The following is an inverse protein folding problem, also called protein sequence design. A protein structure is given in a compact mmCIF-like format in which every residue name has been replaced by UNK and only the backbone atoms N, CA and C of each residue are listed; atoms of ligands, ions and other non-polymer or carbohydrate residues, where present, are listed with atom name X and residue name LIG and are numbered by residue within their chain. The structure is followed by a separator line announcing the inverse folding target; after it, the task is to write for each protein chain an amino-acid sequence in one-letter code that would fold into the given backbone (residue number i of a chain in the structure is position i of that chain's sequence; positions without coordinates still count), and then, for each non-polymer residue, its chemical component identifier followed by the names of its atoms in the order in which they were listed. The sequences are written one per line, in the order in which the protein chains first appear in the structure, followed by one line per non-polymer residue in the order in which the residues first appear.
data_IF_407401495283
#
_entry.id   IF_407401495283
#
_cell.length_a   1.000
_cell.length_b   1.000
_cell.length_c   1.000
_cell.angle_alpha   90.00
_cell.angle_beta   90.00
_cell.angle_gamma   90.00
#
_symmetry.space_group_name_H-M   'P 1'
#
loop_
_entity.id
_entity.type
_entity.pdbx_description
1 polymer ?
#
# COMPACT_ATOMS: atom_id res chain seq x y z
N UNK A 1 17.00 2.77 -8.92
CA UNK A 1 16.79 3.56 -7.69
C UNK A 1 15.62 3.68 -7.44
N UNK A 2 15.36 2.67 -6.17
CA UNK A 2 14.28 2.50 -5.38
C UNK A 2 13.79 3.92 -5.61
N UNK A 3 12.17 4.39 -6.06
CA UNK A 3 11.80 5.37 -6.23
C UNK A 3 10.94 5.00 -4.50
N UNK A 4 11.93 5.64 -3.35
CA UNK A 4 11.40 6.67 -2.12
C UNK A 4 9.98 7.17 -2.65
N UNK A 5 8.76 6.89 -2.74
CA UNK A 5 7.69 7.52 -2.97
C UNK A 5 7.40 8.09 -1.36
N UNK A 6 7.37 9.49 -1.48
CA UNK A 6 7.53 10.35 -0.18
C UNK A 6 5.63 9.94 0.17
N UNK A 7 5.78 8.59 0.70
CA UNK A 7 4.04 8.66 1.68
C UNK A 7 3.86 9.93 2.52
N UNK A 8 2.78 10.54 1.57
CA UNK A 8 2.09 12.06 1.68
C UNK A 8 1.47 11.75 3.65
N UNK A 9 1.30 12.58 4.76
CA UNK A 9 1.00 12.18 5.80
C UNK A 9 -0.69 12.46 5.43
N UNK A 10 -1.65 12.19 7.10
CA UNK A 10 -2.51 12.33 6.87
C UNK A 10 -2.90 13.91 7.27
N UNK A 11 -4.04 14.39 6.57
CA UNK A 11 -4.67 15.38 6.66
C UNK A 11 -4.65 16.32 8.22
N UNK A 12 -5.04 15.35 9.31
CA UNK A 12 -4.97 15.30 10.47
C UNK A 12 -4.84 14.32 11.06
N UNK A 13 -4.22 14.79 12.61
CA UNK A 13 -3.85 12.91 13.43
C UNK A 13 -5.34 12.56 14.03
N UNK A 14 -6.06 12.81 13.96
CA UNK A 14 -7.31 12.90 14.48
C UNK A 14 -8.01 11.79 13.18
N UNK A 15 -9.58 10.96 13.28
CA UNK A 15 -9.93 10.51 13.03
C UNK A 15 -11.04 11.10 12.04
N UNK A 16 -11.62 11.11 10.95
CA UNK A 16 -11.80 11.90 9.81
C UNK A 16 -12.61 11.04 8.98
N UNK A 17 -13.63 11.78 7.95
CA UNK A 17 -14.20 10.91 7.19
C UNK A 17 -13.27 10.93 5.94
N UNK A 18 -13.26 9.22 5.43
CA UNK A 18 -12.36 9.83 4.33
C UNK A 18 -10.78 9.29 4.80
N UNK A 19 -10.33 9.16 5.87
CA UNK A 19 -8.77 8.85 6.25
C UNK A 19 -8.31 7.89 5.39
N UNK A 20 -9.06 6.45 5.82
CA UNK A 20 -8.33 5.46 4.87
C UNK A 20 -8.62 5.25 3.76
N UNK A 21 -9.33 6.28 2.75
CA UNK A 21 -9.18 7.09 1.22
C UNK A 21 -7.95 7.50 1.28
N UNK A 22 -7.57 8.46 2.24
CA UNK A 22 -6.28 9.39 1.66
C UNK A 22 -5.18 8.04 1.98
N UNK A 23 -5.78 7.38 3.18
CA UNK A 23 -4.19 6.23 3.27
C UNK A 23 -4.17 5.72 1.77
N UNK A 24 -5.05 5.22 1.60
CA UNK A 24 -4.81 4.22 0.19
C UNK A 24 -4.39 4.96 -1.12
N UNK A 25 -4.56 6.46 -1.06
CA UNK A 25 -4.41 7.51 -2.19
C UNK A 25 -2.68 7.62 -1.64
N UNK A 26 -2.14 7.91 -0.68
CA UNK A 26 -0.74 8.06 -0.07
C UNK A 26 0.25 6.86 -0.72
N UNK A 27 -0.24 5.57 -0.18
CA UNK A 27 0.56 4.35 -0.52
C UNK A 27 0.23 3.75 -2.27
N UNK A 28 -1.10 4.25 -2.68
CA UNK A 28 -1.02 3.93 -4.02
C UNK A 28 0.48 3.70 -5.04
N UNK A 29 1.05 5.10 -5.25
CA UNK A 29 2.13 4.82 -5.49
C UNK A 29 3.12 4.05 -5.48
N UNK A 30 3.60 3.66 -3.94
CA UNK A 30 4.81 2.99 -3.79
C UNK A 30 4.06 1.42 -3.81
N UNK A 31 3.05 1.13 -3.41
CA UNK A 31 2.39 -0.28 -3.88
C UNK A 31 2.51 -0.85 -5.06
N UNK A 32 1.82 0.39 -6.04
CA UNK A 32 2.27 -0.05 -7.80
C UNK A 32 3.59 -0.37 -7.93
N UNK A 33 4.43 0.35 -7.86
CA UNK A 33 5.79 -0.32 -7.61
C UNK A 33 6.45 -1.18 -7.39
N UNK A 34 5.98 -1.18 -5.97
CA UNK A 34 6.24 -2.94 -5.19
C UNK A 34 5.89 -3.96 -6.22
N UNK A 35 4.89 -3.74 -6.69
CA UNK A 35 3.54 -5.17 -7.54
C UNK A 35 4.17 -4.88 -9.11
N UNK A 36 4.91 -4.16 -9.30
CA UNK A 36 6.23 -4.27 -10.71
C UNK A 36 6.63 -5.28 -10.64
N UNK A 37 7.83 -4.50 -9.26
CA UNK A 37 9.24 -4.65 -8.94
C UNK A 37 9.29 -6.38 -7.88
N UNK A 38 8.37 -6.38 -7.27
CA UNK A 38 8.35 -7.92 -6.70
C UNK A 38 6.60 -8.53 -6.93
N UNK A 39 6.43 -9.21 -7.98
CA UNK A 39 5.27 -9.49 -8.07
C UNK A 39 4.95 -10.71 -7.14
N UNK A 40 5.68 -11.88 -6.56
CA UNK A 40 5.59 -12.94 -5.74
C UNK A 40 5.11 -12.39 -4.17
N UNK A 41 5.91 -11.15 -4.08
CA UNK A 41 5.32 -10.71 -2.37
C UNK A 41 3.88 -9.87 -2.59
N UNK A 42 3.55 -9.51 -3.94
CA UNK A 42 1.75 -8.87 -3.71
C UNK A 42 1.09 -10.43 -3.56
N UNK A 43 1.02 -11.26 -4.23
CA UNK A 43 0.43 -12.45 -3.98
C UNK A 43 0.20 -13.00 -2.27
N UNK A 44 2.00 -12.97 -1.63
CA UNK A 44 2.07 -12.98 -0.58
C UNK A 44 1.08 -12.01 0.13
N UNK A 45 1.73 -10.78 0.19
CA UNK A 45 0.59 -9.65 0.64
C UNK A 45 -0.85 -9.97 1.36
N UNK A 46 -1.71 -10.13 -0.25
CA UNK A 46 -2.83 -10.79 -0.26
C UNK A 46 -3.49 -11.89 0.46
N UNK A 47 -2.72 -13.13 0.63
CA UNK A 47 -3.07 -14.12 1.45
C UNK A 47 -2.27 -14.08 3.13
N UNK A 48 -1.27 -13.54 3.02
CA UNK A 48 -0.95 -14.11 4.59
C UNK A 48 -0.42 -12.23 5.36
N UNK A 49 -0.66 -11.36 4.43
CA UNK A 49 -0.27 -10.11 4.84
C UNK A 49 0.84 -9.62 4.54
N UNK A 50 0.97 -7.87 4.80
CA UNK A 50 2.28 -7.02 4.05
C UNK A 50 4.11 -8.07 4.55
N UNK A 51 4.27 -8.61 3.92
CA UNK A 51 5.74 -9.10 3.82
C UNK A 51 6.77 -8.46 3.61
N UNK A 52 7.96 -8.62 3.17
CA UNK A 52 9.26 -8.18 3.03
C UNK A 52 9.21 -6.52 2.57
N UNK A 53 9.23 -6.32 1.49
CA UNK A 53 8.91 -4.57 1.27
C UNK A 53 7.60 -4.02 1.64
N UNK A 54 6.73 -4.61 1.41
CA UNK A 54 5.41 -4.49 1.81
C UNK A 54 5.18 -3.94 3.73
N UNK A 55 6.15 -5.00 4.53
CA UNK A 55 5.97 -4.28 5.65
C UNK A 55 6.91 -3.24 5.89
N UNK A 56 7.93 -3.15 4.92
CA UNK A 56 8.71 -1.90 4.81
C UNK A 56 7.77 -0.42 4.63
N UNK A 57 7.07 -0.52 3.67
CA UNK A 57 6.09 0.13 3.36
C UNK A 57 4.76 0.66 4.13
N UNK A 58 4.52 -0.12 5.28
CA UNK A 58 3.57 -0.18 6.58
C UNK A 58 4.91 0.56 7.53
N UNK A 59 6.00 0.49 7.58
CA UNK A 59 6.53 1.17 8.71
C UNK A 59 7.04 2.65 7.92
N UNK A 60 6.94 2.89 6.68
CA UNK A 60 7.22 4.07 5.90
C UNK A 60 5.70 4.72 6.36
N UNK A 61 4.56 4.33 6.16
CA UNK A 61 3.57 5.07 6.45
C UNK A 61 3.21 5.11 7.87
N UNK A 62 3.36 4.78 8.70
CA UNK A 62 3.27 4.65 10.25
C UNK A 62 4.47 5.65 10.83
N UNK A 63 5.67 6.24 10.30
CA UNK A 63 7.04 7.41 10.39
C UNK A 63 6.00 8.77 9.78
N UNK A 64 5.18 8.75 8.58
CA UNK A 64 4.56 9.19 8.23
C UNK A 64 3.23 9.81 8.67
N UNK A 65 2.79 9.55 9.66
CA UNK A 65 1.81 9.71 10.80
C UNK A 65 0.34 8.53 10.72
N UNK A 66 0.40 8.17 9.77
CA UNK A 66 -0.75 6.74 9.38
C UNK A 66 -0.96 5.58 10.61
N UNK A 67 -1.89 5.26 11.03
CA UNK A 67 -1.66 3.62 11.64
C UNK A 67 -1.44 2.54 10.72
N UNK A 68 -0.67 2.17 11.74
CA UNK A 68 0.02 0.50 10.96
C UNK A 68 -1.77 0.11 10.02
N UNK A 69 -2.73 -0.58 11.04
CA UNK A 69 -3.54 -1.05 10.38
C UNK A 69 -4.11 -0.72 9.26
N UNK A 70 -4.43 0.68 9.70
CA UNK A 70 -4.85 1.25 8.11
C UNK A 70 -4.25 1.39 7.38
N UNK A 71 -2.75 1.27 6.98
CA UNK A 71 -1.24 1.38 6.35
C UNK A 71 -2.04 -0.34 5.60
N UNK A 72 -2.28 -1.62 6.64
CA UNK A 72 -2.12 -2.69 6.58
C UNK A 72 -3.55 -3.32 5.12
N UNK A 73 -4.75 -2.43 5.70
CA UNK A 73 -5.92 -2.35 4.89
C UNK A 73 -5.54 -1.93 3.72
N UNK A 74 -5.06 -0.53 3.46
CA UNK A 74 -4.90 -0.14 2.42
C UNK A 74 -3.94 -0.77 1.70
N UNK A 75 -2.39 -1.32 1.67
CA UNK A 75 -1.85 -2.06 0.96
C UNK A 75 -2.82 -3.42 0.82
N UNK A 76 -3.09 -4.16 1.48
CA UNK A 76 -4.19 -5.00 0.78
C UNK A 76 -4.85 -4.74 -0.24
N UNK A 77 -6.00 -4.06 0.16
CA UNK A 77 -7.03 -3.39 -0.83
C UNK A 77 -5.79 -3.32 -2.06
N UNK A 78 -4.79 -2.32 -2.24
CA UNK A 78 -3.96 -1.83 -3.89
C UNK A 78 -3.76 -3.02 -4.10
N UNK A 79 -2.83 -4.44 -3.58
CA UNK A 79 -2.49 -5.63 -3.54
C UNK A 79 -3.92 -6.17 -4.67
N UNK A 80 -4.94 -6.01 -4.18
CA UNK A 80 -5.92 -6.54 -4.88
C UNK A 80 -5.80 -6.28 -6.10
N UNK A 81 -6.35 -4.87 -6.06
CA UNK A 81 -6.70 -3.62 -7.25
C UNK A 81 -5.86 -4.26 -8.40
N UNK A 82 -3.91 -3.88 -7.97
CA UNK A 82 -2.91 -4.78 -8.84
C UNK A 82 -3.34 -6.35 -9.54
N UNK A 83 -3.63 -6.78 -8.76
CA UNK A 83 -3.47 -8.52 -8.72
C UNK A 83 -4.88 -8.37 -10.33
N UNK A 84 -5.82 -7.48 -10.14
CA UNK A 84 -7.12 -7.67 -10.28
C UNK A 84 -6.74 -6.98 -11.99
N UNK A 85 -6.17 -5.83 -12.18
CA UNK A 85 -5.59 -5.13 -13.28
C UNK A 85 -4.67 -5.88 -14.18
N UNK A 86 -3.90 -6.65 -13.44
CA UNK A 86 -3.34 -7.70 -14.21
C UNK A 86 -3.70 -8.63 -14.85
N UNK A 87 -4.66 -9.19 -14.14
CA UNK A 87 -5.69 -10.29 -14.64
C UNK A 87 -6.52 -10.27 -16.02
N UNK A 88 -6.87 -8.35 -15.87
CA UNK A 88 -7.83 -8.60 -17.12
C UNK A 88 -6.88 -8.04 -18.00
N UNK A 89 -5.61 -7.65 -18.40
CA UNK A 89 -4.52 -7.40 -19.27
C UNK A 89 -4.32 -8.83 -19.87
N UNK A 90 -4.59 -9.67 -19.29
CA UNK A 90 -4.26 -11.01 -19.96
C UNK A 90 -5.13 -11.74 -20.79
N UNK A 91 -6.65 -11.10 -20.95
CA UNK A 91 -7.94 -11.61 -21.34
C UNK A 91 -7.97 -11.84 -22.75
#
# INVERSE_FOLDING_TARGET
MPHQHAIEPPKESADYPGRSADCVAALRPAVADLAIAAPEDLTTTMTTGPAGDFAELVAGAERAGWRADEAQDAIRQLAREQEGARGTLLD
#
